data_IF_933157375950
#
_entry.id   IF_933157375950
#
_cell.length_a   1.000
_cell.length_b   1.000
_cell.length_c   1.000
_cell.angle_alpha   90.00
_cell.angle_beta   90.00
_cell.angle_gamma   90.00
#
_symmetry.space_group_name_H-M   'P 1'
#
loop_
_entity.id
_entity.type
_entity.pdbx_description
1 polymer ?
#
# COMPACT_ATOMS: atom_id res chain seq x y z
N UNK A 1 1.17 65.13 -31.05
CA UNK A 1 2.03 63.88 -31.56
C UNK A 1 2.25 63.57 -30.15
N UNK A 2 1.65 62.40 -30.24
CA UNK A 2 1.39 61.64 -29.04
C UNK A 2 2.40 60.43 -30.13
N UNK A 3 3.18 59.92 -29.03
CA UNK A 3 3.40 58.42 -28.99
C UNK A 3 4.36 57.40 -27.74
N UNK A 4 3.45 56.56 -27.15
CA UNK A 4 3.55 55.76 -25.79
C UNK A 4 4.15 55.15 -26.20
N UNK A 5 5.19 54.95 -25.08
CA UNK A 5 6.29 54.28 -24.60
C UNK A 5 5.41 52.84 -24.19
N UNK A 6 5.64 51.33 -24.91
CA UNK A 6 4.40 50.21 -24.53
C UNK A 6 5.75 49.76 -23.67
N UNK A 7 5.26 49.68 -22.23
CA UNK A 7 6.35 48.62 -21.13
C UNK A 7 5.56 47.45 -21.56
N UNK A 8 6.05 46.31 -22.33
CA UNK A 8 5.92 44.89 -22.60
C UNK A 8 5.92 44.68 -20.82
N UNK A 9 5.20 44.64 -19.90
CA UNK A 9 5.52 43.20 -18.93
C UNK A 9 4.74 42.19 -19.28
N UNK A 10 5.93 41.20 -19.07
CA UNK A 10 6.09 39.37 -19.53
C UNK A 10 5.20 39.09 -18.00
N UNK A 11 4.34 38.82 -17.99
CA UNK A 11 3.38 38.25 -17.09
C UNK A 11 3.47 36.83 -17.84
N UNK A 12 4.87 36.04 -16.90
CA UNK A 12 4.96 34.76 -16.85
C UNK A 12 3.90 34.21 -16.31
N UNK A 13 2.82 33.66 -16.91
CA UNK A 13 1.69 32.78 -16.40
C UNK A 13 2.55 31.41 -16.03
N UNK A 14 3.21 30.97 -14.57
CA UNK A 14 3.45 30.38 -13.91
C UNK A 14 1.91 29.09 -13.66
N UNK A 15 1.86 28.18 -14.40
CA UNK A 15 1.10 27.20 -14.32
C UNK A 15 1.40 26.70 -12.92
N UNK A 16 0.68 27.25 -11.81
CA UNK A 16 0.80 26.51 -10.56
C UNK A 16 0.37 24.90 -10.67
N UNK A 17 0.92 24.40 -10.96
CA UNK A 17 0.46 23.09 -10.74
C UNK A 17 -0.03 22.56 -9.22
N UNK A 18 -1.03 22.28 -8.80
CA UNK A 18 -1.06 22.00 -7.66
C UNK A 18 -0.72 21.13 -7.29
N UNK A 19 0.19 21.61 -5.64
CA UNK A 19 1.11 20.20 -5.01
C UNK A 19 0.35 18.30 -5.54
N UNK A 20 0.82 17.75 -5.44
CA UNK A 20 0.93 16.57 -6.43
C UNK A 20 -0.10 16.13 -4.31
N UNK A 21 -1.21 15.66 -4.62
CA UNK A 21 -2.17 15.42 -3.39
C UNK A 21 -1.30 13.95 -2.55
N UNK A 22 -0.47 14.81 -1.17
CA UNK A 22 0.00 13.08 -0.66
C UNK A 22 -1.40 12.04 -0.80
N UNK A 23 -0.94 11.05 -0.72
CA UNK A 23 -1.53 9.72 -0.93
C UNK A 23 -2.18 9.72 0.65
N UNK A 24 -3.36 9.43 1.05
CA UNK A 24 -3.61 9.16 2.39
C UNK A 24 -3.49 7.75 3.30
N UNK A 25 -3.27 7.11 2.39
CA UNK A 25 -2.48 5.77 3.06
C UNK A 25 -1.30 5.22 2.07
N UNK A 26 0.48 6.00 2.26
CA UNK A 26 1.26 5.29 2.08
C UNK A 26 1.95 4.94 3.20
N UNK A 27 2.24 3.51 3.07
CA UNK A 27 3.15 2.47 4.11
C UNK A 27 4.23 2.06 3.11
N UNK A 28 5.40 1.66 3.36
CA UNK A 28 6.61 1.83 3.03
C UNK A 28 7.26 0.76 4.19
N UNK A 29 7.46 -0.04 4.24
CA UNK A 29 7.71 -0.96 4.98
C UNK A 29 8.95 -2.20 4.39
N UNK A 30 10.18 -2.53 5.64
CA UNK A 30 11.36 -3.23 4.74
C UNK A 30 10.88 -4.12 5.84
N UNK A 31 11.14 -5.64 5.65
CA UNK A 31 10.96 -6.88 6.35
C UNK A 31 12.55 -7.22 7.02
N UNK A 32 12.44 -7.56 7.72
CA UNK A 32 13.65 -8.09 8.82
C UNK A 32 14.33 -6.62 9.13
N UNK A 33 14.63 -5.81 8.70
CA UNK A 33 15.40 -4.92 9.05
C UNK A 33 15.01 -4.46 10.32
N UNK A 34 16.07 -4.04 11.07
CA UNK A 34 16.22 -3.61 12.50
C UNK A 34 15.85 -1.86 12.80
N UNK A 35 16.17 -1.16 11.78
CA UNK A 35 15.62 0.57 11.88
C UNK A 35 15.01 0.98 10.46
N UNK A 36 14.20 2.15 10.29
CA UNK A 36 13.73 2.76 8.74
C UNK A 36 15.64 2.60 8.18
N UNK A 37 15.83 2.24 7.07
CA UNK A 37 16.28 2.70 5.43
C UNK A 37 15.51 2.95 4.77
N UNK A 38 16.94 3.87 3.71
CA UNK A 38 16.19 4.72 2.68
C UNK A 38 16.56 3.72 1.27
N UNK A 39 15.25 4.16 0.13
CA UNK A 39 15.95 3.40 -1.24
C UNK A 39 16.78 4.44 -1.75
N UNK A 40 17.26 4.49 -3.11
CA UNK A 40 17.93 5.23 -3.70
C UNK A 40 17.45 6.37 -4.25
N UNK A 41 15.63 6.07 -4.16
CA UNK A 41 15.28 7.53 -4.44
C UNK A 41 14.82 8.26 -3.16
N UNK A 42 15.65 8.13 -1.96
CA UNK A 42 15.55 9.20 -0.57
C UNK A 42 14.80 8.62 -0.27
N UNK A 43 13.30 7.56 -0.50
CA UNK A 43 12.39 7.68 0.05
C UNK A 43 12.61 6.50 1.58
N UNK A 44 11.59 6.91 2.44
CA UNK A 44 12.00 6.29 4.18
C UNK A 44 10.73 5.14 3.85
N UNK A 45 11.62 3.76 4.30
CA UNK A 45 10.90 2.60 4.63
C UNK A 45 11.38 2.46 6.01
N UNK A 46 9.97 1.99 7.04
CA UNK A 46 9.85 1.62 7.99
C UNK A 46 10.19 0.28 8.65
N UNK A 47 11.12 0.44 9.59
CA UNK A 47 11.61 -1.46 10.10
C UNK A 47 9.87 -2.34 10.33
N UNK A 48 10.19 -3.67 10.37
CA UNK A 48 9.30 -4.61 11.06
C UNK A 48 9.08 -5.01 12.09
N UNK A 49 10.57 -4.88 12.75
CA UNK A 49 10.51 -5.41 14.05
C UNK A 49 10.16 -4.69 15.04
N UNK A 50 9.68 -3.41 15.08
CA UNK A 50 9.38 -2.43 16.29
C UNK A 50 7.32 -1.95 15.69
N UNK A 51 7.41 -2.60 14.25
CA UNK A 51 6.38 -1.97 13.60
C UNK A 51 4.33 -2.11 14.51
N UNK A 52 4.09 -1.34 14.42
CA UNK A 52 2.42 -1.41 14.81
C UNK A 52 1.66 -2.32 13.53
N UNK A 53 2.24 -2.76 12.58
CA UNK A 53 1.50 -3.59 11.68
C UNK A 53 1.84 -5.01 11.69
N UNK A 54 2.88 -5.62 12.79
CA UNK A 54 3.53 -6.88 12.69
C UNK A 54 3.01 -6.99 14.24
N UNK A 55 2.31 -8.39 14.16
CA UNK A 55 2.23 -9.07 15.79
C UNK A 55 3.26 -9.42 16.71
N UNK A 56 3.15 -9.05 18.18
CA UNK A 56 3.73 -8.55 19.23
C UNK A 56 5.09 -9.30 19.33
N UNK A 57 4.51 -11.38 18.77
CA UNK A 57 5.54 -11.97 19.18
C UNK A 57 6.40 -11.87 17.84
N UNK A 58 6.79 -10.61 16.81
CA UNK A 58 7.23 -11.52 15.47
C UNK A 58 8.65 -11.93 15.60
N UNK A 59 9.69 -11.42 16.93
CA UNK A 59 10.83 -11.66 17.16
C UNK A 59 10.61 -13.42 17.20
N UNK A 60 10.30 -14.07 18.09
CA UNK A 60 10.14 -15.23 18.41
C UNK A 60 9.65 -16.31 17.26
N UNK A 61 8.48 -15.66 16.22
CA UNK A 61 7.99 -16.26 15.45
C UNK A 61 8.27 -16.35 14.12
N UNK A 62 9.45 -15.56 13.66
CA UNK A 62 9.90 -15.38 12.50
C UNK A 62 11.11 -14.86 12.56
N UNK A 63 12.11 -15.03 11.28
CA UNK A 63 13.26 -14.71 11.76
C UNK A 63 13.87 -13.49 10.73
N UNK A 64 14.92 -12.76 10.62
CA UNK A 64 15.44 -11.78 9.75
C UNK A 64 16.95 -12.11 9.69
N UNK A 65 16.67 -12.39 7.97
CA UNK A 65 18.15 -12.78 7.38
C UNK A 65 18.36 -12.05 5.92
N UNK A 66 19.69 -12.16 6.04
CA UNK A 66 20.40 -11.42 4.77
C UNK A 66 20.16 -12.33 3.84
N UNK A 67 20.40 -12.22 2.42
CA UNK A 67 20.36 -13.19 1.74
C UNK A 67 22.06 -13.86 1.56
N UNK A 68 22.20 -14.86 1.13
CA UNK A 68 23.32 -15.49 1.33
C UNK A 68 24.51 -15.41 0.16
N UNK A 69 23.63 -14.97 -0.90
CA UNK A 69 24.33 -14.82 -2.04
C UNK A 69 24.78 -13.37 -2.20
N UNK A 70 25.96 -13.22 -2.40
CA UNK A 70 26.18 -11.60 -2.88
C UNK A 70 25.99 -11.25 -3.97
N UNK A 71 24.97 -10.51 -4.24
CA UNK A 71 24.71 -9.68 -5.92
C UNK A 71 24.65 -8.51 -5.44
N UNK A 72 25.54 -7.50 -6.76
CA UNK A 72 25.04 -6.45 -7.36
C UNK A 72 24.60 -5.46 -6.28
N UNK A 73 25.22 -3.93 -6.37
CA UNK A 73 25.06 -2.96 -5.93
C UNK A 73 23.56 -2.57 -5.45
N UNK A 74 22.48 -3.03 -6.57
CA UNK A 74 21.33 -3.12 -6.25
C UNK A 74 20.53 -4.12 -4.73
N UNK A 75 21.18 -4.76 -4.00
CA UNK A 75 21.34 -5.66 -3.28
C UNK A 75 21.38 -4.36 -1.61
N UNK A 76 21.91 -2.96 -1.74
CA UNK A 76 22.12 -2.88 -0.83
C UNK A 76 21.43 -1.37 -0.11
N UNK A 77 20.24 -1.31 -0.99
CA UNK A 77 19.48 -0.20 -0.90
C UNK A 77 18.06 -1.32 -0.68
N UNK A 78 16.87 -0.43 0.22
CA UNK A 78 15.30 -0.86 0.76
C UNK A 78 14.87 -1.30 -0.90
N UNK A 79 14.29 -2.43 -0.72
CA UNK A 79 13.67 -3.24 0.44
C UNK A 79 14.54 -4.39 0.81
N UNK A 80 15.57 -4.68 -0.17
CA UNK A 80 16.09 -5.73 -0.34
C UNK A 80 17.73 -6.36 0.48
N UNK A 81 17.92 -5.60 1.11
CA UNK A 81 19.13 -5.41 2.14
C UNK A 81 18.92 -6.95 2.85
N UNK A 82 17.79 -7.04 3.07
CA UNK A 82 16.78 -7.96 4.41
C UNK A 82 15.90 -8.63 4.23
N UNK A 83 15.62 -9.83 4.37
CA UNK A 83 14.11 -10.51 4.52
C UNK A 83 13.68 -11.02 5.93
N UNK A 84 12.35 -11.26 5.80
CA UNK A 84 11.57 -11.57 7.43
C UNK A 84 11.63 -13.21 6.61
N UNK A 85 11.71 -14.36 7.61
CA UNK A 85 10.80 -16.12 7.36
C UNK A 85 10.15 -16.38 8.07
N UNK A 86 9.12 -16.84 7.82
CA UNK A 86 8.26 -17.21 8.53
C UNK A 86 8.27 -18.64 8.46
N UNK A 87 8.19 -19.32 9.61
CA UNK A 87 7.94 -20.90 9.80
C UNK A 87 6.45 -21.18 10.12
N UNK A 88 5.27 -20.55 10.11
CA UNK A 88 4.06 -20.68 10.66
C UNK A 88 3.23 -19.65 9.35
N UNK A 89 1.86 -19.58 9.66
CA UNK A 89 1.47 -18.87 9.35
C UNK A 89 1.79 -17.14 9.87
N UNK A 90 1.75 -16.21 9.04
CA UNK A 90 2.18 -15.24 9.59
C UNK A 90 1.31 -13.54 9.10
N UNK A 91 0.75 -12.45 9.65
CA UNK A 91 -0.02 -12.10 9.29
C UNK A 91 0.30 -10.36 10.03
N UNK A 92 0.69 -9.26 8.84
CA UNK A 92 0.64 -8.14 9.15
C UNK A 92 -0.69 -7.92 8.70
N UNK A 93 -1.16 -6.43 9.89
CA UNK A 93 -2.01 -5.63 9.96
C UNK A 93 -1.98 -4.65 9.87
N UNK A 94 -2.59 -3.74 8.36
CA UNK A 94 -2.35 -2.40 7.77
C UNK A 94 -3.63 -2.05 8.60
N UNK A 95 -4.04 -0.88 9.27
CA UNK A 95 -5.16 0.51 9.38
C UNK A 95 -5.08 0.97 7.92
N UNK A 96 -5.76 0.84 7.34
CA UNK A 96 -6.11 1.69 5.88
C UNK A 96 -7.57 2.32 5.40
N UNK A 97 -7.64 3.45 4.86
CA UNK A 97 -9.18 3.67 4.40
C UNK A 97 -9.36 2.86 3.66
N UNK A 98 -10.95 2.83 3.26
CA UNK A 98 -11.91 2.26 2.77
C UNK A 98 -11.73 2.49 1.05
N UNK A 99 -11.80 1.50 0.01
CA UNK A 99 -11.43 1.69 -1.20
C UNK A 99 -10.34 1.00 -2.22
N UNK A 100 -10.03 1.01 -2.79
CA UNK A 100 -8.79 1.05 -3.87
C UNK A 100 -7.63 0.60 -3.17
N UNK A 101 -6.65 -0.01 -3.29
CA UNK A 101 -5.33 0.01 -2.77
C UNK A 101 -4.52 -0.83 -3.82
N UNK A 102 -3.53 -0.51 -4.22
CA UNK A 102 -2.31 -0.61 -4.60
C UNK A 102 -1.04 -0.95 -3.66
N UNK A 103 -1.12 -2.41 -4.09
CA UNK A 103 0.05 -3.24 -3.40
C UNK A 103 0.81 -4.14 -3.96
N UNK A 104 2.05 -3.60 -3.28
CA UNK A 104 3.25 -4.20 -4.13
C UNK A 104 3.76 -4.92 -3.12
N UNK A 105 4.41 -6.19 -3.43
CA UNK A 105 5.28 -7.15 -2.57
C UNK A 105 6.70 -7.36 -3.18
N UNK A 106 7.74 -7.24 -2.72
CA UNK A 106 9.14 -7.07 -2.89
C UNK A 106 9.53 -8.70 -2.23
N UNK A 107 10.42 -9.61 -3.20
CA UNK A 107 11.02 -10.62 -2.92
C UNK A 107 12.01 -10.79 -3.43
N UNK A 108 13.34 -10.91 -2.48
CA UNK A 108 14.64 -11.04 -3.61
C UNK A 108 14.78 -12.88 -3.45
N UNK A 109 15.13 -13.28 -4.59
CA UNK A 109 14.85 -14.71 -5.16
C UNK A 109 16.83 -15.13 -4.72
N UNK A 110 17.05 -15.58 -3.51
CA UNK A 110 18.15 -15.54 -2.85
C UNK A 110 18.02 -17.06 -1.59
N UNK A 111 19.15 -17.77 -1.43
CA UNK A 111 18.98 -18.65 -0.37
C UNK A 111 19.20 -17.64 0.89
N UNK A 112 18.69 -17.71 1.91
CA UNK A 112 18.52 -16.90 3.54
C UNK A 112 18.66 -18.13 4.13
N UNK A 113 19.91 -17.87 4.91
CA UNK A 113 20.31 -18.15 6.67
C UNK A 113 20.11 -17.54 7.66
N UNK A 114 18.89 -18.15 8.43
CA UNK A 114 18.98 -17.62 9.99
C UNK A 114 19.82 -17.74 10.53
N UNK A 115 21.11 -16.92 11.58
CA UNK A 115 22.05 -17.15 12.82
C UNK A 115 21.84 -18.30 13.93
N UNK A 116 20.18 -18.95 13.70
CA UNK A 116 19.75 -20.06 13.51
C UNK A 116 20.06 -21.11 12.69
N UNK A 117 21.54 -21.69 12.47
CA UNK A 117 20.76 -22.57 10.93
C UNK A 117 19.85 -23.56 10.63
N UNK A 118 19.22 -23.85 11.59
CA UNK A 118 17.71 -25.02 12.03
C UNK A 118 16.95 -24.00 10.61
N UNK A 119 16.98 -22.78 10.24
CA UNK A 119 16.01 -22.01 9.82
C UNK A 119 16.51 -21.96 8.38
N UNK A 120 16.13 -22.53 7.71
CA UNK A 120 16.90 -21.39 6.18
C UNK A 120 15.74 -21.34 5.25
N UNK A 121 15.82 -20.84 3.92
CA UNK A 121 15.01 -20.27 2.73
C UNK A 121 15.43 -20.57 2.32
N UNK A 122 15.27 -21.83 0.93
CA UNK A 122 16.10 -22.03 -0.39
C UNK A 122 14.83 -21.61 -1.40
N UNK A 123 15.70 -20.58 -2.13
CA UNK A 123 14.68 -19.78 -3.38
C UNK A 123 13.90 -21.44 -4.45
N UNK A 124 14.97 -22.49 -4.04
CA UNK A 124 14.31 -23.56 -5.56
C UNK A 124 13.49 -24.68 -4.93
N UNK A 125 13.50 -24.30 -3.38
CA UNK A 125 12.56 -25.35 -2.36
C UNK A 125 11.66 -25.31 -2.01
N UNK A 126 11.53 -23.65 -1.46
CA UNK A 126 10.36 -22.98 -0.37
C UNK A 126 9.61 -22.66 -1.81
N UNK A 127 8.27 -22.71 -1.07
CA UNK A 127 6.69 -22.56 -1.77
C UNK A 127 6.20 -22.02 -0.80
N UNK A 128 5.18 -21.34 -1.13
CA UNK A 128 4.64 -20.69 -0.04
C UNK A 128 2.88 -19.66 -1.17
N UNK A 129 1.85 -19.65 0.30
CA UNK A 129 0.95 -18.32 -0.32
C UNK A 129 0.85 -17.37 -0.03
N UNK A 130 0.61 -16.21 -0.43
CA UNK A 130 0.01 -14.77 0.21
C UNK A 130 -1.33 -14.74 -0.02
N UNK A 131 -1.99 -14.23 0.96
CA UNK A 131 -3.29 -13.53 0.95
C UNK A 131 -3.19 -11.90 1.31
N UNK A 132 -4.29 -11.55 0.85
CA UNK A 132 -4.86 -9.65 1.04
C UNK A 132 -6.26 -9.80 1.56
N UNK A 133 -6.89 -10.13 2.85
CA UNK A 133 -7.97 -10.65 3.39
C UNK A 133 -8.38 -12.12 2.69
N UNK A 134 -9.32 -12.33 2.63
CA UNK A 134 -9.93 -13.51 1.99
C UNK A 134 -9.06 -13.76 0.57
N UNK A 135 -8.14 -12.70 -0.07
CA UNK A 135 -7.81 -12.79 -1.63
C UNK A 135 -6.70 -13.60 -1.50
N UNK A 136 -6.60 -14.69 -2.02
CA UNK A 136 -5.30 -15.40 -2.64
C UNK A 136 -4.56 -14.06 -3.74
N UNK A 137 -3.26 -13.52 -3.56
CA UNK A 137 -2.47 -12.82 -4.46
C UNK A 137 -1.44 -13.75 -5.24
N UNK A 138 -0.64 -14.57 -4.44
CA UNK A 138 -0.10 -15.79 -5.11
C UNK A 138 -0.10 -17.00 -4.07
N UNK A 139 0.23 -18.45 -5.05
CA UNK A 139 0.26 -19.48 -4.47
C UNK A 139 1.04 -20.24 -5.31
N UNK A 140 1.78 -20.91 -4.71
CA UNK A 140 2.70 -21.92 -5.14
C UNK A 140 3.30 -21.59 -6.08
N UNK A 141 4.36 -20.51 -5.93
CA UNK A 141 4.71 -19.37 -7.08
C UNK A 141 6.52 -19.41 -6.87
N UNK A 142 7.48 -19.34 -8.36
CA UNK A 142 8.45 -19.44 -8.38
C UNK A 142 8.53 -17.68 -8.04
N UNK A 143 9.35 -17.33 -6.68
CA UNK A 143 9.88 -16.43 -6.16
C UNK A 143 10.22 -15.19 -7.56
N UNK A 144 9.54 -14.02 -7.67
CA UNK A 144 9.52 -12.62 -8.42
C UNK A 144 10.34 -11.92 -8.01
N UNK A 145 10.46 -10.83 -8.41
CA UNK A 145 11.37 -9.79 -7.76
C UNK A 145 10.94 -8.66 -6.93
N UNK A 146 9.64 -8.94 -7.65
CA UNK A 146 7.91 -8.25 -6.94
C UNK A 146 6.57 -8.08 -7.89
N UNK A 147 6.15 -8.06 -6.98
CA UNK A 147 4.93 -8.23 -7.53
C UNK A 147 3.66 -7.10 -7.34
N UNK A 148 3.05 -6.90 -8.13
CA UNK A 148 1.53 -5.99 -8.18
C UNK A 148 0.21 -6.26 -8.26
N UNK A 149 -0.65 -5.64 -7.49
CA UNK A 149 -2.31 -6.03 -7.13
C UNK A 149 -2.98 -4.47 -6.56
N UNK A 150 -4.03 -4.67 -7.17
CA UNK A 150 -5.16 -3.76 -6.78
C UNK A 150 -5.86 -4.75 -5.94
N UNK A 151 -6.68 -4.36 -4.60
CA UNK A 151 -7.28 -5.14 -3.73
C UNK A 151 -7.84 -4.25 -3.26
N UNK A 152 -9.23 -4.40 -2.95
CA UNK A 152 -10.39 -3.68 -2.49
C UNK A 152 -10.45 -3.41 -0.90
N UNK A 153 -10.54 -2.69 -0.23
CA UNK A 153 -11.01 -2.54 1.31
C UNK A 153 -12.03 -2.30 1.21
N UNK A 154 -13.32 -2.97 1.57
CA UNK A 154 -14.58 -2.83 1.59
C UNK A 154 -14.74 -1.42 2.59
N UNK A 155 -16.24 -0.42 2.30
CA UNK A 155 -16.32 0.43 3.22
C UNK A 155 -17.62 -0.44 3.54
N UNK A 156 -17.84 -0.55 5.13
CA UNK A 156 -19.31 -0.48 6.06
C UNK A 156 -19.81 -0.12 6.35
N UNK A 157 -20.02 1.34 5.86
CA UNK A 157 -20.50 2.42 6.52
C UNK A 157 -19.68 3.25 8.05
N UNK A 158 -18.95 2.30 8.59
CA UNK A 158 -18.50 2.68 10.18
C UNK A 158 -17.19 4.50 9.24
N UNK A 159 -17.03 5.08 9.93
CA UNK A 159 -16.01 6.44 9.98
C UNK A 159 -14.68 5.55 10.50
N UNK A 160 -13.68 5.84 9.84
CA UNK A 160 -11.89 5.78 9.84
C UNK A 160 -11.72 4.08 9.17
N UNK A 161 -10.47 4.33 10.14
CA UNK A 161 -9.69 3.33 8.84
C UNK A 161 -10.30 1.78 9.17
N UNK A 162 -9.72 0.68 8.00
CA UNK A 162 -10.22 -0.79 7.99
C UNK A 162 -9.17 -1.39 7.92
N UNK A 163 -8.73 -2.73 8.52
CA UNK A 163 -7.78 -3.44 8.86
C UNK A 163 -7.72 -4.33 7.13
N UNK A 164 -6.53 -4.07 6.27
CA UNK A 164 -5.72 -5.10 5.17
C UNK A 164 -4.66 -5.97 6.17
N UNK A 165 -5.21 -7.20 6.37
CA UNK A 165 -4.68 -7.82 6.60
C UNK A 165 -3.68 -8.92 5.06
N UNK A 166 -2.64 -8.30 5.50
CA UNK A 166 -1.39 -9.68 4.57
C UNK A 166 -1.03 -11.14 5.14
N UNK A 167 -1.39 -12.08 4.84
CA UNK A 167 -1.20 -12.92 5.12
C UNK A 167 -0.20 -13.98 4.70
N UNK A 168 0.72 -14.45 5.12
CA UNK A 168 2.20 -15.76 4.29
C UNK A 168 1.76 -16.81 4.90
N UNK A 169 1.51 -17.74 4.24
CA UNK A 169 1.50 -19.28 4.96
C UNK A 169 2.69 -20.13 4.23
N UNK A 170 3.60 -20.46 4.58
CA UNK A 170 4.65 -21.37 4.51
C UNK A 170 3.34 -22.60 3.86
N UNK A 171 4.30 -23.30 2.73
CA UNK A 171 3.76 -24.80 2.28
C UNK A 171 4.05 -25.71 3.37
N UNK A 172 4.07 -26.84 4.05
CA UNK A 172 4.27 -27.65 4.60
C UNK A 172 3.13 -29.26 4.10
N UNK A 173 2.81 -28.58 2.99
CA UNK A 173 2.63 -29.98 2.05
C UNK A 173 3.48 -31.34 1.95
N UNK A 174 3.33 -32.55 2.35
CA UNK A 174 4.81 -33.53 2.07
C UNK A 174 5.66 -33.19 2.86
N UNK A 175 5.43 -32.28 4.04
CA UNK A 175 7.10 -32.12 4.91
C UNK A 175 8.07 -31.87 4.14
N UNK A 176 8.20 -30.80 3.38
CA UNK A 176 9.92 -30.42 2.75
C UNK A 176 10.21 -30.02 3.25
N UNK A 177 11.81 -30.26 3.10
CA UNK A 177 13.00 -30.19 3.67
C UNK A 177 12.95 -28.32 3.90
N UNK A 178 12.14 -27.51 3.01
CA UNK A 178 12.06 -26.10 3.22
C UNK A 178 11.04 -26.06 3.22
N UNK A 179 9.93 -25.19 4.57
CA UNK A 179 8.64 -25.00 4.62
C UNK A 179 8.65 -23.64 5.48
N UNK A 180 8.93 -22.25 4.60
CA UNK A 180 8.90 -21.27 4.54
C UNK A 180 8.84 -20.47 3.92
N UNK A 181 7.93 -19.25 4.54
CA UNK A 181 7.37 -18.24 3.49
C UNK A 181 8.48 -16.88 3.74
N UNK A 182 8.47 -15.83 3.03
CA UNK A 182 9.88 -15.20 3.01
C UNK A 182 8.95 -13.60 2.17
N UNK A 183 9.27 -12.41 2.87
CA UNK A 183 8.96 -11.13 2.32
C UNK A 183 10.19 -10.22 2.72
N UNK A 184 10.71 -9.51 1.54
CA UNK A 184 11.65 -8.25 1.83
C UNK A 184 11.27 -6.82 1.98
N UNK A 185 9.99 -6.61 1.06
CA UNK A 185 9.23 -5.41 1.68
C UNK A 185 7.73 -5.30 1.03
N UNK A 186 7.34 -4.47 1.38
CA UNK A 186 5.90 -4.25 0.76
C UNK A 186 5.68 -2.64 0.43
N UNK A 187 4.89 -2.18 -0.42
CA UNK A 187 4.21 -0.71 -0.49
C UNK A 187 2.97 -0.83 -0.33
N UNK A 188 1.85 -0.15 0.35
CA UNK A 188 0.50 0.06 -0.27
C UNK A 188 0.15 1.49 -0.22
N UNK A 189 -0.08 1.62 -1.49
CA UNK A 189 -0.99 3.20 -1.25
C UNK A 189 -2.69 3.19 -1.75
N UNK A 190 -3.21 4.17 -1.26
CA UNK A 190 -4.78 4.61 -1.94
C UNK A 190 -4.61 4.96 -3.43
N UNK A 191 -5.90 4.26 -4.03
CA UNK A 191 -5.43 4.67 -5.59
C UNK A 191 -6.79 5.59 -5.41
N UNK A 192 -7.28 5.66 -6.47
CA UNK A 192 -7.94 7.54 -6.69
C UNK A 192 -9.18 6.27 -6.98
N UNK A 193 -10.55 6.69 -6.23
CA UNK A 193 -11.64 6.18 -6.54
C UNK A 193 -12.42 6.68 -7.99
N UNK A 194 -13.27 5.93 -8.37
CA UNK A 194 -14.23 6.20 -9.33
C UNK A 194 -14.41 7.99 -9.82
N UNK A 195 -14.34 8.83 -8.37
CA UNK A 195 -14.71 10.23 -8.70
C UNK A 195 -13.22 11.01 -8.95
N UNK A 196 -12.42 10.29 -9.09
CA UNK A 196 -10.68 10.66 -9.13
C UNK A 196 -10.18 11.23 -7.80
N UNK A 197 -10.67 10.29 -6.69
CA UNK A 197 -10.64 11.33 -5.47
C UNK A 197 -9.27 10.35 -4.74
N UNK A 198 -8.54 10.59 -3.54
CA UNK A 198 -7.53 9.94 -3.15
C UNK A 198 -8.55 10.14 -1.69
N UNK A 199 -8.95 10.82 -1.19
CA UNK A 199 -9.96 11.30 -0.10
C UNK A 199 -10.47 9.83 0.52
N UNK A 200 -10.51 9.55 1.80
CA UNK A 200 -11.62 8.91 2.18
C UNK A 200 -13.11 9.49 1.88
N UNK A 201 -13.99 8.87 1.78
CA UNK A 201 -15.62 9.74 2.28
C UNK A 201 -15.01 10.40 4.13
N UNK A 202 -15.47 11.75 3.12
CA UNK A 202 -15.37 12.39 4.64
C UNK A 202 -14.87 12.59 6.09
N UNK A 203 -13.70 12.34 6.75
CA UNK A 203 -13.33 12.28 7.92
C UNK A 203 -14.70 13.49 8.75
N UNK A 204 -15.84 13.64 8.58
CA UNK A 204 -16.33 14.66 9.10
C UNK A 204 -15.07 14.96 10.31
N UNK A 205 -14.80 16.83 10.56
CA UNK A 205 -14.03 16.88 11.65
C UNK A 205 -14.88 17.04 12.63
N UNK A 206 -14.73 16.16 13.94
CA UNK A 206 -15.64 16.23 15.05
C UNK A 206 -15.62 17.45 15.23
N UNK A 207 -16.21 18.43 15.69
CA UNK A 207 -16.60 19.81 15.88
C UNK A 207 -16.64 19.24 17.59
N UNK A 208 -15.36 19.47 17.97
CA UNK A 208 -15.07 19.59 19.30
C UNK A 208 -16.39 20.73 19.81
N UNK A 209 -17.02 20.52 20.84
CA UNK A 209 -17.86 21.03 21.36
C UNK A 209 -17.59 22.44 21.24
N UNK A 210 -17.87 23.74 20.70
CA UNK A 210 -17.72 24.84 20.89
C UNK A 210 -18.74 25.67 22.15
N UNK A 211 -18.07 26.17 22.90
CA UNK A 211 -18.75 26.12 24.58
C UNK A 211 -20.26 27.39 24.13
N UNK A 212 -20.88 27.16 25.07
CA UNK A 212 -22.17 27.45 24.67
C UNK A 212 -22.88 28.96 24.11
N UNK A 213 -22.67 29.40 22.92
CA UNK A 213 -23.35 30.77 22.27
C UNK A 213 -24.55 31.37 23.21
N UNK A 214 -24.45 32.34 23.25
CA UNK A 214 -24.89 33.48 24.34
C UNK A 214 -26.21 32.90 23.57
N UNK A 215 -27.68 33.08 24.86
CA UNK A 215 -28.94 32.86 24.21
C UNK A 215 -29.82 33.49 23.76
N UNK A 216 -30.00 33.29 22.54
CA UNK A 216 -30.59 33.82 21.44
C UNK A 216 -32.33 33.77 21.60
N UNK A 217 -33.04 34.05 22.56
CA UNK A 217 -34.13 34.23 23.19
C UNK A 217 -35.01 35.95 22.78
N UNK A 218 -33.70 36.51 22.27
CA UNK A 218 -34.30 37.85 21.49
C UNK A 218 -33.51 38.44 20.01
N UNK A 219 -34.57 37.42 19.11
CA UNK A 219 -34.25 38.18 17.71
C UNK A 219 -35.59 37.69 16.82
N UNK A 220 -36.33 38.56 16.68
CA UNK A 220 -37.49 38.60 16.12
C UNK A 220 -37.39 38.04 14.41
N UNK A 221 -38.45 36.99 13.78
CA UNK A 221 -39.29 37.29 12.84
C UNK A 221 -38.63 37.73 11.45
N UNK A 222 -38.34 36.98 10.73
CA UNK A 222 -38.58 37.40 8.89
C UNK A 222 -38.33 35.89 8.46
N UNK A 223 -40.45 35.97 7.91
CA UNK A 223 -40.14 34.71 6.64
C UNK A 223 -40.37 35.20 5.68
N UNK A 224 -39.90 34.16 4.72
CA UNK A 224 -40.23 34.40 3.45
C UNK A 224 -39.02 33.85 2.34
N UNK A 225 -39.39 33.13 1.60
CA UNK A 225 -38.71 32.49 -0.17
C UNK A 225 -38.50 31.50 -0.06
N UNK A 226 -38.93 31.18 -1.54
CA UNK A 226 -39.98 29.27 -1.93
C UNK A 226 -38.88 28.10 -2.08
N UNK A 227 -39.45 27.68 -1.59
CA UNK A 227 -38.80 25.74 -2.28
C UNK A 227 -39.05 25.52 -3.74
N UNK A 228 -37.47 24.95 -3.91
CA UNK A 228 -37.27 25.30 -5.85
C UNK A 228 -37.51 23.37 -5.31
N UNK A 229 -38.51 22.79 -6.53
CA UNK A 229 -38.43 21.68 -6.85
C UNK A 229 -37.44 20.96 -7.49
N UNK A 230 -36.82 19.68 -7.24
CA UNK A 230 -35.59 18.84 -7.72
C UNK A 230 -36.67 17.76 -8.53
N UNK A 231 -36.48 17.85 -9.44
CA UNK A 231 -37.08 16.95 -11.00
C UNK A 231 -35.71 15.48 -10.63
N UNK A 232 -36.31 14.21 -10.27
CA UNK A 232 -35.67 13.23 -10.61
C UNK A 232 -36.07 12.52 -11.69
N UNK A 233 -34.44 12.77 -12.71
CA UNK A 233 -34.78 11.79 -13.68
C UNK A 233 -34.47 10.28 -13.20
N UNK A 234 -35.38 9.36 -13.01
CA UNK A 234 -34.87 7.94 -12.62
C UNK A 234 -34.45 7.43 -14.51
N UNK A 235 -33.79 6.82 -14.22
CA UNK A 235 -32.71 5.79 -15.52
C UNK A 235 -32.81 4.05 -14.55
N UNK A 236 -33.95 3.52 -15.67
CA UNK A 236 -34.22 2.27 -15.05
C UNK A 236 -32.76 1.15 -15.92
N UNK A 237 -32.34 0.72 -14.72
CA UNK A 237 -31.65 -0.93 -15.09
C UNK A 237 -29.92 -1.43 -14.40
N UNK A 238 -30.05 -1.03 -13.29
CA UNK A 238 -29.33 -0.97 -12.39
C UNK A 238 -29.24 -2.58 -12.26
N UNK A 239 -28.47 -3.44 -12.69
CA UNK A 239 -28.05 -4.85 -11.64
C UNK A 239 -27.02 -4.68 -10.75
N UNK A 240 -27.59 -5.03 -10.09
CA UNK A 240 -27.14 -4.95 -8.24
C UNK A 240 -26.10 -6.13 -7.93
N UNK A 241 -24.76 -5.53 -8.07
CA UNK A 241 -23.67 -6.10 -7.64
C UNK A 241 -22.18 -5.80 -8.23
N UNK A 242 -21.53 -5.32 -7.88
CA UNK A 242 -20.13 -5.32 -8.57
C UNK A 242 -19.51 -6.67 -8.46
N UNK A 243 -19.39 -7.25 -9.65
CA UNK A 243 -18.36 -8.44 -10.34
C UNK A 243 -16.84 -8.22 -10.05
N UNK A 244 -16.47 -8.51 -9.07
CA UNK A 244 -15.03 -7.95 -8.73
C UNK A 244 -13.91 -8.57 -9.71
N UNK A 245 -13.32 -7.66 -9.91
CA UNK A 245 -12.26 -8.12 -11.25
C UNK A 245 -11.11 -7.46 -10.05
N UNK A 246 -10.17 -8.76 -10.00
CA UNK A 246 -9.17 -8.21 -9.14
C UNK A 246 -7.73 -8.20 -10.19
N UNK A 247 -6.99 -7.22 -10.85
CA UNK A 247 -6.19 -7.26 -11.55
C UNK A 247 -5.04 -7.48 -11.31
N UNK A 248 -4.44 -8.88 -11.56
CA UNK A 248 -3.32 -8.80 -11.57
C UNK A 248 -2.20 -7.78 -12.97
N UNK A 249 -1.59 -7.21 -11.86
CA UNK A 249 -0.70 -6.75 -13.38
C UNK A 249 0.29 -7.42 -13.58
N UNK A 250 0.14 -8.18 -14.40
CA UNK A 250 1.39 -8.59 -14.96
C UNK A 250 2.61 -7.80 -15.95
N UNK A 251 3.64 -7.55 -15.24
CA UNK A 251 4.91 -7.59 -15.78
C UNK A 251 5.38 -8.95 -16.29
N UNK A 252 5.60 -9.00 -17.25
CA UNK A 252 6.38 -9.90 -18.26
C UNK A 252 7.86 -9.56 -17.82
N UNK A 253 8.64 -9.77 -16.71
CA UNK A 253 10.04 -9.83 -16.60
C UNK A 253 10.93 -11.03 -17.43
N UNK A 254 10.56 -11.02 -18.87
CA UNK A 254 11.91 -12.09 -19.47
C UNK A 254 12.90 -10.86 -19.82
N UNK A 255 13.97 -10.64 -18.74
CA UNK A 255 15.49 -9.97 -18.70
C UNK A 255 16.24 -11.30 -18.92
N UNK A 256 16.70 -11.82 -19.70
CA UNK A 256 17.61 -12.69 -20.14
C UNK A 256 18.68 -12.01 -21.51
N UNK A 257 19.09 -10.82 -21.23
CA UNK A 257 19.76 -10.40 -22.26
C UNK A 257 21.66 -11.07 -22.09
N UNK A 258 21.64 -11.68 -22.98
CA UNK A 258 22.43 -13.06 -23.48
C UNK A 258 23.62 -11.68 -23.70
N UNK A 259 25.30 -11.28 -23.05
CA UNK A 259 26.35 -11.12 -23.34
C UNK A 259 26.80 -11.47 -25.32
N UNK A 260 26.66 -10.98 -26.22
CA UNK A 260 27.66 -11.77 -27.17
C UNK A 260 28.47 -11.28 -26.38
N UNK A 261 29.99 -12.35 -27.13
CA UNK A 261 30.82 -12.59 -27.21
C UNK A 261 31.44 -11.95 -28.28
N UNK A 262 32.42 -11.09 -28.20
CA UNK A 262 33.39 -10.55 -29.20
C UNK A 262 34.50 -11.06 -29.12
#
# INVERSE_FOLDING_TARGET
MSCFALLLCFLTTALSAAPPYPPTDQILMCCGSESSIKDDNERSWDDDAHSKYAPPNIATTSIASAPTEQVSSVLNSAPYTRARIFQSQFTYTFPVLAGPKFLRLYFFSATYSGLDKNVSFNKNESFFTVTANEFTLLSNFKIPYFRDYVTWVSDDGRHGERKLNLSLFPNTMHHPLYNNALLNGLEIFKLSNSSHSLAAANLEPILNSSPPGPDISQLHDFSALPKGERLEHKCPGVITGPTFVHVKISHEDQWFGSIPTI
#
